data_IF_322372570057
#
_entry.id   IF_322372570057
#
_cell.length_a   1.000
_cell.length_b   1.000
_cell.length_c   1.000
_cell.angle_alpha   90.00
_cell.angle_beta   90.00
_cell.angle_gamma   90.00
#
_symmetry.space_group_name_H-M   'P 1'
#
loop_
_entity.id
_entity.type
_entity.pdbx_description
1 polymer ?
#
# COMPACT_ATOMS: atom_id res chain seq x y z
N UNK A 1 -4.67 -7.05 -27.64
CA UNK A 1 -3.91 -5.65 -27.15
C UNK A 1 -2.54 -5.82 -26.91
N UNK A 2 -1.59 -5.00 -27.52
CA UNK A 2 0.13 -5.48 -27.40
C UNK A 2 -0.19 -5.07 -25.83
N UNK A 3 1.22 -5.59 -25.51
CA UNK A 3 1.37 -5.93 -24.17
C UNK A 3 2.27 -4.44 -23.43
N UNK A 4 2.82 -4.12 -24.51
CA UNK A 4 3.61 -2.58 -25.01
C UNK A 4 2.64 -1.32 -24.17
N UNK A 5 1.36 -1.76 -25.02
CA UNK A 5 0.35 -0.55 -24.59
C UNK A 5 -0.22 -1.00 -23.14
N UNK A 6 -0.41 -2.46 -22.56
CA UNK A 6 -0.65 -2.13 -20.97
C UNK A 6 -0.01 -1.80 -20.05
N UNK A 7 1.12 -2.14 -20.33
CA UNK A 7 2.50 -1.62 -19.75
C UNK A 7 2.60 -0.11 -19.64
N UNK A 8 2.41 0.77 -21.17
CA UNK A 8 2.37 2.27 -20.77
C UNK A 8 1.36 2.86 -19.83
N UNK A 9 0.38 2.03 -20.25
CA UNK A 9 -0.96 2.81 -19.25
C UNK A 9 -1.09 2.58 -17.68
N UNK A 10 -0.31 1.03 -17.06
CA UNK A 10 0.12 0.79 -15.84
C UNK A 10 1.24 2.09 -15.16
N UNK A 11 2.30 1.78 -16.16
CA UNK A 11 3.48 3.01 -15.40
C UNK A 11 2.77 4.91 -15.62
N UNK A 12 1.71 4.83 -16.59
CA UNK A 12 1.24 6.39 -16.50
C UNK A 12 0.04 6.54 -15.19
N UNK A 13 -0.76 5.43 -14.97
CA UNK A 13 -1.50 5.41 -13.90
C UNK A 13 -0.92 5.27 -12.85
N UNK A 14 0.61 5.54 -12.54
CA UNK A 14 1.34 5.56 -11.01
C UNK A 14 2.16 6.57 -11.36
N UNK A 15 2.38 7.53 -11.98
CA UNK A 15 2.72 8.69 -12.51
C UNK A 15 1.99 10.00 -12.54
N UNK A 16 2.79 10.63 -12.40
CA UNK A 16 2.79 12.38 -12.31
C UNK A 16 2.22 12.75 -14.09
N UNK A 17 2.28 13.99 -14.35
CA UNK A 17 2.02 14.51 -15.68
C UNK A 17 3.19 14.77 -16.29
N UNK A 18 4.28 15.00 -15.43
CA UNK A 18 5.89 14.88 -16.28
C UNK A 18 6.77 13.60 -16.37
N UNK A 19 5.66 12.59 -15.99
CA UNK A 19 6.30 11.50 -15.62
C UNK A 19 6.64 10.83 -14.64
N UNK A 20 6.76 11.26 -13.88
CA UNK A 20 7.25 11.42 -12.11
C UNK A 20 6.64 10.25 -11.27
N UNK A 21 7.15 9.66 -10.41
CA UNK A 21 6.56 8.51 -9.15
C UNK A 21 7.00 9.19 -8.03
N UNK A 22 5.75 9.24 -7.38
CA UNK A 22 6.04 9.46 -5.83
C UNK A 22 4.89 8.43 -5.09
N UNK A 23 5.54 7.40 -5.02
CA UNK A 23 5.12 6.32 -4.72
C UNK A 23 5.01 6.42 -2.73
N UNK A 24 3.77 5.53 -2.41
CA UNK A 24 3.74 5.52 -1.00
C UNK A 24 3.77 4.08 -0.84
N UNK A 25 4.92 3.23 -0.36
CA UNK A 25 5.42 2.01 0.19
C UNK A 25 4.88 1.67 1.61
N UNK A 26 3.79 0.58 1.40
CA UNK A 26 3.31 0.51 2.65
C UNK A 26 2.81 -1.40 2.93
N UNK A 27 4.05 -2.16 1.88
CA UNK A 27 4.04 -3.68 1.54
C UNK A 27 4.93 -3.73 2.88
N UNK A 28 5.96 -3.43 4.08
CA UNK A 28 6.27 -4.07 4.83
C UNK A 28 5.30 -4.87 5.47
N UNK A 29 6.09 -6.29 5.79
CA UNK A 29 4.91 -7.71 6.85
C UNK A 29 5.86 -7.70 8.05
N UNK A 30 6.65 -8.74 8.26
CA UNK A 30 7.22 -8.78 9.40
C UNK A 30 8.26 -7.57 9.79
N UNK A 31 8.98 -6.69 9.93
CA UNK A 31 8.98 -5.58 10.08
C UNK A 31 8.08 -4.72 11.06
N UNK A 32 6.89 -4.84 10.46
CA UNK A 32 5.84 -4.00 10.71
C UNK A 32 5.55 -4.38 12.53
N UNK A 33 4.92 -5.70 11.72
CA UNK A 33 4.65 -6.54 13.04
C UNK A 33 5.24 -6.56 13.99
N UNK A 34 6.62 -6.65 14.19
CA UNK A 34 7.36 -6.77 15.07
C UNK A 34 7.56 -5.29 16.02
N UNK A 35 7.58 -3.93 14.83
CA UNK A 35 7.27 -2.87 15.64
C UNK A 35 6.07 -2.38 16.06
N UNK A 36 4.87 -3.20 15.73
CA UNK A 36 3.55 -3.27 16.59
C UNK A 36 3.66 -4.10 17.70
N UNK A 37 3.66 -5.10 18.00
CA UNK A 37 3.84 -5.87 18.79
C UNK A 37 4.86 -5.42 19.93
N UNK A 38 5.70 -5.20 19.44
CA UNK A 38 6.75 -4.15 20.67
C UNK A 38 6.45 -3.12 21.19
N UNK A 39 5.47 -2.34 20.33
CA UNK A 39 4.99 -0.85 21.14
C UNK A 39 3.66 -1.17 21.91
N UNK A 40 2.96 -2.41 21.48
CA UNK A 40 1.77 -2.81 22.23
C UNK A 40 1.93 -4.71 22.93
N UNK A 41 3.03 -4.96 23.48
CA UNK A 41 3.71 -6.04 24.30
C UNK A 41 1.68 -6.67 24.79
N UNK A 42 1.20 -5.98 25.12
CA UNK A 42 -0.06 -6.75 25.50
C UNK A 42 -0.83 -7.39 24.60
N UNK A 43 -0.72 -7.07 23.07
CA UNK A 43 -1.69 -7.85 22.38
C UNK A 43 -1.12 -9.04 21.50
N UNK A 44 -2.57 -9.99 21.73
CA UNK A 44 -1.84 -11.17 20.79
C UNK A 44 -1.57 -11.12 19.42
N UNK A 45 -0.92 -11.86 19.03
CA UNK A 45 -0.56 -12.29 17.21
C UNK A 45 -2.06 -11.74 15.75
N UNK A 46 -3.05 -12.23 16.66
CA UNK A 46 -4.38 -11.57 15.61
C UNK A 46 -5.06 -10.67 16.18
N UNK A 47 -4.54 -9.76 17.13
CA UNK A 47 -5.00 -8.00 17.80
C UNK A 47 -3.88 -7.09 16.77
N UNK A 48 -2.23 -7.90 16.69
CA UNK A 48 -1.18 -6.82 15.93
C UNK A 48 -0.99 -7.50 14.93
N UNK A 49 -2.29 -8.25 14.10
CA UNK A 49 -2.61 -8.29 12.60
C UNK A 49 -3.48 -7.10 12.29
N UNK A 50 -4.88 -7.33 13.14
CA UNK A 50 -5.81 -6.08 12.36
C UNK A 50 -5.32 -4.40 12.52
N UNK A 51 -4.42 -4.44 13.99
CA UNK A 51 -3.69 -3.65 14.62
C UNK A 51 -2.34 -3.17 12.61
N UNK A 52 -1.76 -3.68 12.26
CA UNK A 52 -0.93 -3.87 11.22
C UNK A 52 -2.24 -3.45 10.02
N UNK A 53 -3.13 -3.85 9.62
CA UNK A 53 -4.21 -3.88 8.78
C UNK A 53 -4.36 -2.32 8.73
N UNK A 54 -5.12 -2.10 10.03
CA UNK A 54 -5.67 -0.63 10.30
C UNK A 54 -4.98 0.10 10.12
N UNK A 55 -3.58 0.04 10.72
CA UNK A 55 -2.49 1.16 10.42
C UNK A 55 -2.35 1.50 8.80
N UNK A 56 -2.19 0.60 8.32
CA UNK A 56 -2.12 0.90 6.60
C UNK A 56 -3.10 1.65 5.99
N UNK A 57 -4.62 0.99 6.41
CA UNK A 57 -5.72 1.60 6.00
C UNK A 57 -6.03 3.44 6.40
N UNK A 58 -5.21 3.76 7.40
CA UNK A 58 -5.06 4.87 7.90
C UNK A 58 -4.37 5.68 7.29
N UNK A 59 -2.84 5.36 7.21
CA UNK A 59 -1.45 5.93 6.15
C UNK A 59 -2.23 5.98 4.60
N UNK A 60 -3.06 5.22 4.42
CA UNK A 60 -3.24 5.56 2.57
C UNK A 60 -4.58 6.26 2.87
N UNK A 61 -4.90 6.43 3.63
CA UNK A 61 -6.43 7.60 4.48
C UNK A 61 -5.86 8.94 4.18
N UNK A 62 -4.70 8.86 4.73
CA UNK A 62 -3.93 10.27 4.81
C UNK A 62 -2.98 10.58 4.16
N UNK A 63 -2.23 10.04 3.45
CA UNK A 63 -1.53 10.19 2.84
C UNK A 63 -1.32 9.76 1.15
N UNK A 64 -2.51 8.82 0.60
CA UNK A 64 -2.38 8.00 -0.50
C UNK A 64 -2.82 10.36 -1.45
N UNK A 65 -3.30 10.50 -0.87
CA UNK A 65 -3.78 11.91 -1.56
C UNK A 65 -2.84 12.73 -2.16
N UNK A 66 -1.57 12.69 -1.60
CA UNK A 66 -0.37 13.32 -2.07
C UNK A 66 0.75 12.40 -2.89
N UNK A 67 0.37 10.64 -3.24
CA UNK A 67 1.38 10.30 -3.85
C UNK A 67 0.53 10.27 -4.78
N UNK A 68 1.62 9.51 -6.76
CA UNK A 68 0.90 9.22 -7.83
C UNK A 68 0.74 7.38 -7.49
N UNK A 69 1.12 6.94 -6.50
CA UNK A 69 0.72 5.29 -6.21
C UNK A 69 0.78 4.70 -5.16
N UNK A 70 0.35 4.00 -4.98
CA UNK A 70 0.73 2.84 -3.76
C UNK A 70 0.96 1.20 -3.58
N UNK A 71 2.02 1.23 -2.73
CA UNK A 71 2.28 -0.44 -2.89
C UNK A 71 1.86 -0.66 -1.65
N UNK A 72 0.97 -1.74 -1.98
CA UNK A 72 0.31 -2.56 -0.73
C UNK A 72 1.08 -3.95 -0.81
N UNK A 73 0.81 -4.76 0.35
CA UNK A 73 1.30 -6.29 0.37
C UNK A 73 -0.72 -6.60 0.31
N UNK A 74 -0.74 -8.07 -0.70
CA UNK A 74 -2.31 -8.53 -0.68
C UNK A 74 -2.57 -9.40 1.13
N UNK A 75 -1.88 -9.50 1.95
CA UNK A 75 -2.60 -9.77 2.91
C UNK A 75 -2.79 -8.95 3.87
N UNK A 76 -2.11 -8.22 4.02
CA UNK A 76 -2.71 -7.08 5.43
C UNK A 76 -3.23 -6.23 4.75
N UNK A 77 -2.88 -5.72 3.16
CA UNK A 77 -3.20 -4.00 2.46
C UNK A 77 -4.58 -4.34 2.12
N UNK A 78 -5.36 -5.02 2.74
CA UNK A 78 -7.25 -4.98 1.97
C UNK A 78 -7.80 -3.99 2.48
N UNK A 79 -7.84 -3.87 3.74
CA UNK A 79 -8.33 -2.62 4.55
C UNK A 79 -8.62 -1.33 3.99
N UNK A 80 -7.03 -0.78 3.45
CA UNK A 80 -6.54 0.03 2.55
C UNK A 80 -7.26 0.72 1.41
N UNK A 81 -7.69 -1.00 0.63
CA UNK A 81 -7.96 -0.25 -0.91
C UNK A 81 -9.48 0.25 -0.60
N UNK A 82 -10.33 0.40 0.43
CA UNK A 82 -11.38 1.42 0.70
C UNK A 82 -11.30 2.58 0.75
N UNK A 83 -10.19 3.36 1.24
CA UNK A 83 -9.28 4.92 1.16
C UNK A 83 -8.28 4.84 0.04
N UNK A 84 -8.07 3.70 -0.67
CA UNK A 84 -7.40 4.62 -2.38
C UNK A 84 -7.88 5.62 -2.88
N UNK A 85 -7.61 6.60 -3.23
CA UNK A 85 -8.32 7.86 -4.17
C UNK A 85 -8.44 7.28 -5.50
N UNK A 86 -9.33 8.00 -6.16
CA UNK A 86 -9.55 6.94 -7.76
C UNK A 86 -8.67 7.15 -8.29
N UNK A 87 -7.96 8.92 -8.38
CA UNK A 87 -6.51 8.92 -9.32
C UNK A 87 -5.50 8.24 -8.70
N UNK A 88 -5.01 7.94 -7.44
CA UNK A 88 -3.96 7.22 -7.43
C UNK A 88 -3.92 5.63 -7.69
N UNK A 89 -2.55 5.10 -8.62
CA UNK A 89 -2.34 4.05 -8.93
C UNK A 89 -2.00 2.89 -7.63
N UNK A 90 -2.49 1.42 -7.87
CA UNK A 90 -2.12 0.84 -7.11
C UNK A 90 -0.98 0.29 -7.82
N UNK A 91 0.16 -0.50 -7.26
CA UNK A 91 0.99 -1.71 -7.33
C UNK A 91 0.90 -2.85 -5.84
N UNK A 92 0.73 -4.02 -6.35
CA UNK A 92 1.02 -5.17 -5.16
C UNK A 92 1.83 -6.03 -5.14
N UNK A 93 2.54 -6.06 -4.29
CA UNK A 93 4.08 -6.79 -4.00
C UNK A 93 3.35 -7.95 -4.27
N UNK A 94 3.99 -8.77 -4.72
CA UNK A 94 4.44 -9.93 -5.19
C UNK A 94 5.98 -10.87 -5.35
N UNK A 95 5.92 -11.40 -4.12
CA UNK A 95 6.92 -11.59 -3.15
C UNK A 95 6.82 -13.08 -2.19
N UNK A 96 7.70 -14.09 -2.70
CA UNK A 96 7.08 -15.57 -1.53
C UNK A 96 7.16 -14.46 -0.31
#
# INVERSE_FOLDING_TARGET
MDARVGKRLALRRISDARGRFALLALDQRPPLFQLVARVRPELDEKAVWREVSELKARAVRALAPWATGVLLDPLYGREALAYLPREVGLLLALED
#
